data_IF_506730672200
#
_entry.id   IF_506730672200
#
_cell.length_a   1.000
_cell.length_b   1.000
_cell.length_c   1.000
_cell.angle_alpha   90.00
_cell.angle_beta   90.00
_cell.angle_gamma   90.00
#
_symmetry.space_group_name_H-M   'P 1'
#
loop_
_entity.id
_entity.type
_entity.pdbx_description
1 polymer ?
#
# COMPACT_ATOMS: atom_id res chain seq x y z
N UNK A 1 -4.03 -12.81 24.33
CA UNK A 1 -4.69 -11.55 23.67
C UNK A 1 -3.87 -11.01 22.30
N UNK A 2 -4.57 -9.57 21.54
CA UNK A 2 -3.52 -9.45 20.75
C UNK A 2 -2.57 -8.31 21.41
N UNK A 3 -2.73 -7.94 22.45
CA UNK A 3 -2.02 -7.03 23.70
C UNK A 3 -0.98 -7.94 23.86
N UNK A 4 -0.91 -9.70 24.58
CA UNK A 4 0.05 -10.47 24.55
C UNK A 4 0.84 -10.62 23.68
N UNK A 5 0.52 -10.27 22.50
CA UNK A 5 1.58 -10.76 21.40
C UNK A 5 2.45 -9.32 21.36
N UNK A 6 1.81 -8.41 20.87
CA UNK A 6 2.77 -6.88 20.96
C UNK A 6 3.61 -6.71 22.16
N UNK A 7 3.39 -7.35 23.55
CA UNK A 7 4.29 -7.68 24.79
C UNK A 7 5.60 -8.34 24.72
N UNK A 8 4.84 -9.41 23.93
CA UNK A 8 5.99 -10.66 23.76
C UNK A 8 7.21 -10.17 22.94
N UNK A 9 7.16 -9.50 21.59
CA UNK A 9 8.04 -9.25 20.59
C UNK A 9 8.20 -7.84 20.96
N UNK A 10 8.21 -7.08 22.51
CA UNK A 10 8.73 -6.21 23.19
C UNK A 10 8.38 -4.85 22.20
N UNK A 11 7.17 -4.78 21.70
CA UNK A 11 6.50 -3.77 20.98
C UNK A 11 5.55 -2.75 21.83
N UNK A 12 5.05 -1.62 21.40
CA UNK A 12 4.10 -0.99 22.32
C UNK A 12 2.74 -1.53 22.13
N UNK A 13 1.96 -1.31 23.60
CA UNK A 13 0.30 -2.02 23.42
C UNK A 13 -0.47 -0.99 22.85
N UNK A 14 -0.02 0.14 23.28
CA UNK A 14 -0.82 1.40 22.77
C UNK A 14 -0.88 1.65 21.43
N UNK A 15 -1.98 1.25 20.36
CA UNK A 15 -2.06 0.99 18.95
C UNK A 15 -2.63 2.06 18.23
N UNK A 16 -2.41 2.70 16.90
CA UNK A 16 -3.00 4.07 16.16
C UNK A 16 -3.45 2.57 15.05
N UNK A 17 -4.50 2.65 15.27
CA UNK A 17 -5.12 1.98 13.98
C UNK A 17 -5.48 3.39 12.79
N UNK A 18 -5.05 3.24 11.55
CA UNK A 18 -5.46 4.59 10.70
C UNK A 18 -5.49 4.00 9.37
N UNK A 19 -6.50 5.16 8.68
CA UNK A 19 -6.78 4.75 7.48
C UNK A 19 -7.03 6.48 6.73
N UNK A 20 -6.12 6.23 5.57
CA UNK A 20 -6.38 7.67 4.86
C UNK A 20 -7.25 7.64 3.40
N UNK A 21 -8.53 8.85 3.69
CA UNK A 21 -8.92 8.69 2.28
C UNK A 21 -8.64 10.17 1.97
N UNK A 22 -8.32 9.35 0.39
CA UNK A 22 -7.65 10.46 -0.80
C UNK A 22 -9.26 10.97 -2.28
N UNK A 23 -8.66 11.88 -2.70
CA UNK A 23 -9.43 12.04 -4.26
C UNK A 23 -8.85 11.03 -5.01
N UNK A 24 -10.06 10.03 -5.79
CA UNK A 24 -9.47 9.47 -6.77
C UNK A 24 -10.45 9.81 -8.38
N UNK A 25 -10.20 9.60 -9.63
CA UNK A 25 -11.15 9.58 -10.40
C UNK A 25 -10.76 7.95 -11.47
N UNK A 26 -11.54 8.34 -12.83
CA UNK A 26 -10.96 7.73 -13.71
C UNK A 26 -9.39 7.30 -14.52
N UNK A 27 -9.13 8.84 -14.35
CA UNK A 27 -7.57 8.67 -14.99
C UNK A 27 -6.57 8.77 -13.80
N UNK A 28 -7.09 8.97 -12.84
CA UNK A 28 -5.96 9.12 -11.36
C UNK A 28 -6.90 8.08 -10.07
N UNK A 29 -5.91 7.20 -10.62
CA UNK A 29 -6.23 5.98 -9.63
C UNK A 29 -5.22 5.14 -9.51
N UNK A 30 -5.45 4.40 -8.70
CA UNK A 30 -4.28 3.24 -7.61
C UNK A 30 -4.59 1.60 -8.90
N UNK A 31 -5.30 2.42 -9.90
CA UNK A 31 -5.88 0.71 -10.63
C UNK A 31 -4.86 1.44 -11.86
N UNK A 32 -4.37 2.67 -12.46
CA UNK A 32 -4.07 2.98 -13.53
C UNK A 32 -2.57 4.13 -13.36
N UNK A 33 -2.10 3.92 -11.93
CA UNK A 33 -0.32 4.43 -11.55
C UNK A 33 0.11 3.34 -10.61
N UNK A 34 1.32 3.21 -9.98
CA UNK A 34 1.78 3.62 -8.90
C UNK A 34 1.43 3.98 -7.79
N UNK A 35 1.39 3.36 -6.62
CA UNK A 35 1.21 3.98 -4.86
C UNK A 35 2.16 5.23 -5.15
N UNK A 36 3.05 5.31 -5.17
CA UNK A 36 4.60 6.74 -5.39
C UNK A 36 4.11 7.40 -6.05
N UNK A 37 3.48 7.77 -7.82
CA UNK A 37 3.00 8.57 -8.51
C UNK A 37 1.53 8.86 -7.99
N UNK A 38 0.95 8.54 -7.45
CA UNK A 38 -0.02 8.78 -7.03
C UNK A 38 -0.28 9.76 -5.64
N UNK A 39 0.83 9.10 -5.19
CA UNK A 39 0.96 9.90 -3.73
C UNK A 39 1.96 11.32 -4.27
N UNK A 40 2.93 11.28 -5.09
CA UNK A 40 3.66 11.85 -4.95
C UNK A 40 2.70 13.52 -6.67
N UNK A 41 1.61 12.98 -7.14
CA UNK A 41 0.88 13.63 -8.05
C UNK A 41 0.65 14.56 -7.24
N UNK A 42 0.35 16.12 -8.31
CA UNK A 42 -0.27 17.52 -7.95
C UNK A 42 -1.50 17.06 -7.73
N UNK A 43 -2.13 16.35 -7.84
CA UNK A 43 -3.83 15.90 -7.78
C UNK A 43 -4.43 15.27 -6.22
N UNK A 44 -3.19 14.63 -5.57
CA UNK A 44 -3.44 14.31 -4.11
C UNK A 44 -3.97 15.34 -3.17
N UNK A 45 -5.09 14.87 -3.19
CA UNK A 45 -6.05 15.41 -1.78
C UNK A 45 -5.81 14.70 -1.01
N UNK A 46 -5.77 14.75 0.32
CA UNK A 46 -6.93 14.21 1.08
C UNK A 46 -8.48 14.39 1.47
N UNK A 47 -9.42 13.50 1.37
CA UNK A 47 -10.94 13.44 1.54
C UNK A 47 -11.11 13.17 3.02
N UNK A 48 -10.21 12.34 3.71
CA UNK A 48 -10.83 12.12 5.28
C UNK A 48 -9.12 11.68 5.80
N UNK A 49 -9.49 11.34 7.12
CA UNK A 49 -8.86 10.42 7.64
C UNK A 49 -9.23 9.94 8.78
N UNK A 50 -9.04 8.75 8.85
CA UNK A 50 -10.15 7.55 10.23
C UNK A 50 -9.08 7.55 10.59
N UNK A 51 -8.89 7.06 12.50
CA UNK A 51 -8.42 6.45 12.93
C UNK A 51 -8.82 6.27 14.41
N UNK A 52 -8.47 5.32 15.49
CA UNK A 52 -8.61 4.71 16.35
C UNK A 52 -7.16 4.46 17.28
N UNK A 53 -7.31 4.72 18.72
CA UNK A 53 -6.29 5.09 19.08
C UNK A 53 -6.51 3.83 20.75
N UNK A 54 -6.07 2.59 20.29
CA UNK A 54 -6.34 0.92 21.34
C UNK A 54 -5.47 1.53 22.61
N UNK A 55 -6.37 1.15 23.57
CA UNK A 55 -5.60 1.25 25.26
C UNK A 55 -4.71 2.24 25.41
N UNK A 56 -5.17 3.61 25.01
CA UNK A 56 -4.87 4.93 25.58
C UNK A 56 -5.73 5.34 26.82
N UNK A 57 -5.18 5.72 27.91
CA UNK A 57 -6.08 6.54 28.75
C UNK A 57 -7.16 7.32 28.35
N UNK A 58 -7.00 8.01 27.17
CA UNK A 58 -7.91 9.43 26.59
C UNK A 58 -9.01 8.44 25.38
N UNK A 59 -8.90 7.02 25.04
CA UNK A 59 -9.20 6.53 23.78
C UNK A 59 -11.04 7.13 23.95
N UNK A 60 -11.71 6.84 23.10
CA UNK A 60 -13.33 7.54 22.82
C UNK A 60 -13.32 6.57 21.79
N UNK A 61 -13.21 5.70 21.41
CA UNK A 61 -13.40 5.26 20.10
C UNK A 61 -12.99 5.30 18.82
N UNK A 62 -13.31 5.01 17.61
CA UNK A 62 -12.80 5.66 16.54
C UNK A 62 -13.33 6.73 16.03
N UNK A 63 -12.59 8.13 15.32
CA UNK A 63 -12.22 9.09 15.00
C UNK A 63 -12.55 9.89 13.25
N UNK A 64 -12.95 10.38 12.79
CA UNK A 64 -13.01 10.71 11.75
C UNK A 64 -12.53 12.40 11.60
N UNK A 65 -11.69 12.59 10.71
CA UNK A 65 -11.13 14.03 10.65
C UNK A 65 -11.34 14.59 8.88
N UNK A 66 -11.94 15.57 8.83
CA UNK A 66 -12.37 16.44 7.72
C UNK A 66 -10.79 16.44 6.83
N UNK A 67 -10.55 16.20 5.45
CA UNK A 67 -9.68 16.38 4.85
C UNK A 67 -8.96 17.34 5.09
N UNK A 68 -8.98 18.85 4.81
CA UNK A 68 -8.04 19.80 5.53
C UNK A 68 -7.57 19.66 6.64
N UNK A 69 -8.00 19.51 7.68
CA UNK A 69 -7.63 19.00 8.89
C UNK A 69 -6.66 17.84 9.10
N UNK A 70 -7.05 17.10 8.16
CA UNK A 70 -5.82 15.84 8.00
C UNK A 70 -4.21 16.48 8.64
N UNK A 71 -3.74 17.32 8.09
CA UNK A 71 -2.30 17.38 8.56
C UNK A 71 -2.21 18.24 9.79
N UNK A 72 -3.18 18.81 10.71
CA UNK A 72 -3.55 19.06 12.17
C UNK A 72 -3.74 18.16 12.58
N UNK A 73 -4.30 17.17 12.79
CA UNK A 73 -4.83 15.70 13.57
C UNK A 73 -3.56 15.10 13.24
N UNK A 74 -2.70 15.11 12.22
CA UNK A 74 -1.59 14.71 12.44
C UNK A 74 -0.43 14.53 13.03
N UNK A 75 -0.69 16.37 13.10
CA UNK A 75 0.73 15.93 13.89
C UNK A 75 0.57 16.69 15.63
N UNK A 76 -1.24 16.37 15.96
CA UNK A 76 -1.54 15.95 17.60
C UNK A 76 -0.94 14.83 17.98
N UNK A 77 -1.47 13.58 16.94
CA UNK A 77 -1.27 12.66 17.27
C UNK A 77 0.32 12.05 17.28
N UNK A 78 1.53 12.84 16.67
CA UNK A 78 2.25 13.54 16.80
C UNK A 78 3.22 13.42 18.19
N UNK A 79 2.35 14.61 18.68
CA UNK A 79 2.64 15.19 20.07
C UNK A 79 2.02 13.66 21.05
N UNK A 80 0.88 13.17 20.79
CA UNK A 80 0.80 12.25 21.54
C UNK A 80 1.28 10.61 21.71
N UNK A 81 1.59 10.52 20.48
CA UNK A 81 2.36 8.77 20.23
C UNK A 81 4.01 9.06 19.77
N UNK A 82 4.59 10.16 19.76
CA UNK A 82 5.83 10.27 19.66
C UNK A 82 6.03 10.85 17.68
N UNK A 83 6.95 11.87 17.44
CA UNK A 83 7.44 12.23 16.33
C UNK A 83 7.04 11.49 15.25
N UNK A 84 7.78 9.84 15.40
CA UNK A 84 7.61 9.38 14.75
C UNK A 84 6.83 8.06 15.14
N UNK A 85 5.96 8.40 15.41
CA UNK A 85 4.78 7.24 16.19
C UNK A 85 5.78 6.22 16.61
N UNK A 86 6.51 6.33 17.82
CA UNK A 86 7.32 5.63 17.99
C UNK A 86 6.83 4.83 19.64
N UNK A 87 5.81 5.45 20.20
CA UNK A 87 5.31 5.35 21.24
C UNK A 87 4.28 4.17 20.96
N UNK A 88 3.53 3.58 19.65
CA UNK A 88 2.79 3.25 19.67
C UNK A 88 2.80 2.25 18.72
N UNK A 89 2.03 0.95 18.40
CA UNK A 89 2.10 0.14 17.10
C UNK A 89 1.09 0.95 15.82
N UNK A 90 1.70 1.21 14.86
CA UNK A 90 0.65 1.44 13.94
C UNK A 90 0.21 0.31 13.27
N UNK A 91 -1.05 0.11 12.85
CA UNK A 91 -1.86 -0.49 11.91
C UNK A 91 -2.95 0.14 11.14
N UNK A 92 -2.60 -0.45 9.84
CA UNK A 92 -3.53 -0.48 9.04
C UNK A 92 -3.65 -1.69 8.52
N UNK A 93 -4.42 -1.39 6.91
CA UNK A 93 -4.75 -2.53 5.61
C UNK A 93 -4.09 -2.17 4.60
N UNK A 94 -3.25 -2.86 4.09
CA UNK A 94 -2.26 -2.80 3.29
C UNK A 94 -1.44 -1.14 3.19
N UNK A 95 -0.43 -1.48 4.34
CA UNK A 95 0.43 -0.90 4.70
C UNK A 95 1.28 0.00 3.82
N UNK A 96 1.29 -0.29 2.11
CA UNK A 96 2.37 0.56 1.48
C UNK A 96 1.23 1.55 1.12
N UNK A 97 0.20 1.79 1.00
CA UNK A 97 -0.76 3.42 0.76
C UNK A 97 -0.52 3.89 2.24
N UNK A 98 -0.89 3.86 3.28
CA UNK A 98 -1.14 5.13 4.25
C UNK A 98 -0.30 4.69 5.60
N UNK A 99 0.79 3.64 5.33
CA UNK A 99 2.36 4.29 5.31
C UNK A 99 3.33 5.21 4.61
N UNK A 100 3.07 4.94 3.78
CA UNK A 100 3.63 5.98 2.30
C UNK A 100 3.20 7.12 2.54
N UNK A 101 2.07 7.06 2.79
CA UNK A 101 1.32 8.85 3.32
C UNK A 101 1.76 9.69 4.04
N UNK A 102 2.02 8.79 5.25
CA UNK A 102 2.64 8.68 6.66
C UNK A 102 4.47 9.03 6.44
N UNK A 103 5.20 8.75 5.31
CA UNK A 103 6.44 8.85 5.04
C UNK A 103 6.22 10.37 3.72
N UNK A 104 5.88 10.46 2.63
CA UNK A 104 6.04 11.38 2.01
C UNK A 104 4.87 12.23 2.07
N UNK A 105 4.21 12.62 2.74
CA UNK A 105 3.58 13.67 2.92
C UNK A 105 3.73 14.46 4.52
N UNK A 106 4.12 13.73 5.82
CA UNK A 106 4.52 14.22 6.85
C UNK A 106 6.07 13.86 7.33
N UNK A 107 6.82 12.82 6.53
CA UNK A 107 8.24 12.72 6.84
C UNK A 107 7.94 11.94 8.55
N UNK A 108 7.02 10.77 8.67
CA UNK A 108 6.63 10.22 9.73
C UNK A 108 7.45 8.77 9.15
N UNK A 109 8.26 7.72 10.33
CA UNK A 109 8.55 6.37 9.96
C UNK A 109 8.47 5.55 11.17
N UNK A 110 7.00 4.95 10.94
CA UNK A 110 6.80 4.40 11.99
C UNK A 110 7.56 3.27 12.45
N UNK A 111 8.11 2.85 13.73
CA UNK A 111 9.44 1.90 13.79
C UNK A 111 8.42 0.55 14.19
N UNK A 112 7.02 0.33 14.44
CA UNK A 112 6.20 -0.36 14.61
C UNK A 112 5.06 -1.10 14.04
N UNK A 113 4.62 -1.27 12.95
CA UNK A 113 3.87 -1.36 11.71
C UNK A 113 3.46 -2.66 11.96
N UNK A 114 2.03 -3.08 11.99
CA UNK A 114 1.09 -4.28 11.49
C UNK A 114 0.63 -4.07 10.29
N UNK A 115 0.68 -4.42 8.81
CA UNK A 115 -0.60 -5.01 8.25
C UNK A 115 -1.69 -5.83 8.05
N UNK A 116 -2.84 -5.20 8.78
CA UNK A 116 -3.93 -6.44 8.32
C UNK A 116 -3.43 -7.46 7.24
N UNK A 117 -3.68 -7.10 6.06
CA UNK A 117 -3.35 -7.77 4.75
C UNK A 117 -2.04 -8.59 5.14
N UNK A 118 -1.29 -8.79 5.47
CA UNK A 118 -0.02 -10.04 5.93
C UNK A 118 -0.88 -10.67 7.18
N UNK A 119 -1.55 -10.05 8.10
CA UNK A 119 -1.77 -10.99 9.28
C UNK A 119 -2.74 -11.92 8.68
N UNK A 120 -3.86 -11.36 7.39
CA UNK A 120 -4.90 -12.40 6.80
C UNK A 120 -4.05 -13.54 5.95
N UNK A 121 -2.71 -13.04 5.38
CA UNK A 121 -2.00 -13.84 3.90
C UNK A 121 -1.30 -15.06 5.35
N UNK A 122 -0.78 -14.52 6.17
CA UNK A 122 -0.68 -15.63 7.52
C UNK A 122 -1.61 -16.34 7.82
N UNK A 123 -2.81 -16.36 8.14
CA UNK A 123 -4.47 -17.23 8.24
C UNK A 123 -4.38 -17.93 7.10
N UNK A 124 -4.79 -17.61 5.75
CA UNK A 124 -4.68 -18.27 4.92
C UNK A 124 -4.40 -17.51 3.67
N UNK A 125 -3.12 -18.17 2.78
CA UNK A 125 -2.58 -17.47 1.87
C UNK A 125 -3.50 -17.62 0.75
N UNK A 126 -4.20 -18.48 0.47
CA UNK A 126 -4.50 -18.44 -0.85
C UNK A 126 -6.16 -18.10 -0.73
N UNK A 127 -6.89 -17.24 0.32
CA UNK A 127 -8.09 -16.59 0.50
C UNK A 127 -7.74 -15.38 -0.23
N UNK A 128 -9.38 -14.23 -0.38
CA UNK A 128 -8.82 -13.29 -0.90
C UNK A 128 -9.06 -12.56 0.25
N UNK A 129 -8.35 -11.42 0.76
CA UNK A 129 -7.34 -10.99 1.72
C UNK A 129 -8.03 -9.18 1.44
N UNK A 130 -9.02 -8.99 0.63
CA UNK A 130 -9.84 -7.36 0.35
C UNK A 130 -10.39 -7.47 1.42
N UNK A 131 -10.58 -6.20 2.18
CA UNK A 131 -11.31 -5.36 3.53
C UNK A 131 -13.27 -6.46 3.33
N UNK A 132 -13.45 -5.82 2.48
CA UNK A 132 -14.70 -6.54 1.31
C UNK A 132 -15.18 -8.03 2.22
N UNK A 133 -14.33 -8.72 1.56
CA UNK A 133 -14.30 -10.19 1.61
C UNK A 133 -13.92 -10.51 3.02
N UNK A 134 -13.31 -10.22 3.36
CA UNK A 134 -12.53 -10.32 5.24
C UNK A 134 -13.88 -10.32 6.02
N UNK A 135 -14.47 -8.91 6.17
CA UNK A 135 -15.26 -8.64 6.91
C UNK A 135 -16.74 -9.57 6.85
N UNK A 136 -17.32 -10.09 6.28
CA UNK A 136 -18.56 -10.93 6.47
C UNK A 136 -17.30 -12.25 6.63
N UNK A 137 -16.21 -12.98 6.24
CA UNK A 137 -15.88 -14.09 6.88
C UNK A 137 -15.53 -14.21 8.56
N UNK A 138 -15.21 -12.94 9.11
CA UNK A 138 -15.15 -12.98 10.38
C UNK A 138 -16.46 -12.11 11.22
N UNK A 139 -17.48 -12.49 10.27
CA UNK A 139 -19.11 -11.81 11.02
C UNK A 139 -19.05 -10.36 10.97
N UNK A 140 -17.96 -9.56 10.23
CA UNK A 140 -18.17 -8.11 10.39
C UNK A 140 -18.78 -7.90 9.44
N UNK A 141 -19.39 -6.01 9.41
CA UNK A 141 -20.18 -5.13 8.61
C UNK A 141 -19.47 -5.27 7.14
N UNK A 142 -19.92 -5.37 6.07
CA UNK A 142 -19.88 -5.72 5.11
C UNK A 142 -19.22 -4.07 4.42
N UNK A 143 -17.58 -4.15 4.12
CA UNK A 143 -17.03 -3.02 3.78
C UNK A 143 -18.18 -2.20 2.08
N UNK A 144 -18.04 -0.51 3.16
CA UNK A 144 -19.22 -0.27 1.36
C UNK A 144 -18.40 -0.02 0.46
N UNK A 145 -19.15 0.54 -0.99
CA UNK A 145 -18.19 0.73 -1.94
C UNK A 145 -17.63 2.37 -2.29
N UNK A 146 -16.83 2.23 -2.56
CA UNK A 146 -16.49 3.87 -2.97
C UNK A 146 -16.48 4.44 -4.06
N UNK A 147 -17.19 3.67 -5.22
CA UNK A 147 -17.57 4.01 -6.82
C UNK A 147 -18.46 5.88 -5.74
N UNK A 148 -19.13 6.02 -4.94
CA UNK A 148 -20.12 7.08 -4.51
C UNK A 148 -19.24 8.06 -4.15
N UNK A 149 -17.86 8.20 -4.11
CA UNK A 149 -16.80 9.33 -4.47
C UNK A 149 -15.78 9.40 -5.01
N UNK A 150 -16.40 8.79 -6.09
CA UNK A 150 -15.44 8.54 -7.52
C UNK A 150 -15.30 10.15 -7.92
N UNK A 151 -14.74 11.06 -8.32
CA UNK A 151 -14.18 12.16 -9.02
C UNK A 151 -14.60 13.53 -8.17
N UNK A 152 -15.21 12.82 -7.14
CA UNK A 152 -15.24 14.15 -5.69
C UNK A 152 -14.38 14.43 -5.35
N UNK A 153 -14.58 15.76 -4.93
CA UNK A 153 -13.28 16.37 -4.22
C UNK A 153 -14.05 16.61 -2.23
N UNK A 154 -13.11 17.13 -1.67
CA UNK A 154 -13.64 17.32 -0.20
C UNK A 154 -15.13 18.29 -0.62
N UNK A 155 -14.80 19.52 -1.31
CA UNK A 155 -15.62 20.58 -1.34
C UNK A 155 -17.00 19.79 -1.58
N UNK A 156 -16.87 18.79 -2.61
CA UNK A 156 -18.12 18.38 -2.67
C UNK A 156 -18.60 17.02 -2.88
N UNK A 157 -18.27 15.99 -2.20
CA UNK A 157 -18.14 14.70 -0.93
C UNK A 157 -19.27 14.89 -0.05
N UNK A 158 -20.14 14.05 -0.14
CA UNK A 158 -20.78 13.73 0.89
C UNK A 158 -20.26 13.15 2.53
N UNK A 159 -20.16 14.22 2.77
CA UNK A 159 -19.16 14.37 4.47
C UNK A 159 -19.69 13.33 5.34
N UNK A 160 -21.17 13.07 5.31
CA UNK A 160 -21.67 12.22 6.15
C UNK A 160 -21.50 10.87 5.49
N UNK A 161 -21.31 10.39 4.45
CA UNK A 161 -21.35 9.10 3.84
C UNK A 161 -19.55 9.07 3.77
N UNK A 162 -18.94 9.60 4.00
CA UNK A 162 -17.34 9.63 4.05
C UNK A 162 -17.18 9.08 5.20
N UNK A 163 -17.64 10.23 6.11
CA UNK A 163 -17.04 9.74 7.41
C UNK A 163 -17.54 8.06 7.78
N UNK A 164 -19.26 7.95 7.80
CA UNK A 164 -19.75 6.37 8.15
C UNK A 164 -18.41 5.69 7.24
N UNK A 165 -18.68 5.75 6.05
CA UNK A 165 -17.43 4.87 5.17
C UNK A 165 -16.44 4.51 6.15
N UNK A 166 -15.49 5.50 5.89
CA UNK A 166 -13.79 5.28 7.04
C UNK A 166 -14.35 4.99 8.46
N UNK A 167 -15.07 5.00 8.96
CA UNK A 167 -15.29 5.15 10.34
C UNK A 167 -15.63 3.48 10.47
N UNK A 168 -16.43 2.69 9.64
CA UNK A 168 -16.59 1.67 9.36
C UNK A 168 -15.61 0.51 8.57
N UNK A 169 -14.88 0.83 8.04
CA UNK A 169 -13.41 0.82 7.93
C UNK A 169 -12.28 0.44 9.03
N UNK A 170 -12.31 1.64 10.04
CA UNK A 170 -11.69 1.25 11.22
C UNK A 170 -12.24 0.22 12.56
N UNK A 171 -13.30 0.26 11.74
CA UNK A 171 -13.69 -0.46 13.24
C UNK A 171 -14.03 -2.20 12.63
N UNK A 172 -13.42 -1.89 11.59
CA UNK A 172 -13.36 -3.99 10.67
C UNK A 172 -12.07 -4.04 11.41
N UNK A 173 -10.70 -3.16 10.55
CA UNK A 173 -9.62 -3.03 10.90
C UNK A 173 -9.19 -3.37 12.39
N UNK A 174 -9.39 -2.69 13.17
CA UNK A 174 -9.69 -2.78 14.60
C UNK A 174 -9.77 -4.46 15.08
N UNK A 175 -11.19 -4.51 14.53
CA UNK A 175 -11.78 -5.94 14.54
C UNK A 175 -10.98 -6.53 14.36
N UNK A 176 -10.31 -6.95 13.07
CA UNK A 176 -9.49 -7.86 12.07
C UNK A 176 -8.52 -8.30 13.10
N UNK A 177 -7.69 -7.10 13.38
CA UNK A 177 -6.66 -7.14 14.60
C UNK A 177 -6.26 -7.63 15.79
N UNK A 178 -7.67 -7.76 16.12
CA UNK A 178 -7.78 -8.33 17.62
C UNK A 178 -8.11 -9.74 17.14
N UNK A 179 -8.43 -10.28 16.52
CA UNK A 179 -8.49 -11.40 15.63
C UNK A 179 -7.41 -12.30 14.98
N UNK A 180 -6.93 -11.44 14.35
CA UNK A 180 -5.90 -12.19 13.19
C UNK A 180 -4.58 -12.30 14.07
N UNK A 181 -4.24 -11.02 14.72
CA UNK A 181 -2.73 -11.08 15.65
C UNK A 181 -2.53 -11.72 16.54
N UNK A 182 -3.19 -12.58 17.76
CA UNK A 182 -3.55 -13.56 18.17
C UNK A 182 -3.58 -15.37 17.98
N UNK A 183 -3.74 -14.96 16.57
CA UNK A 183 -3.19 -16.41 15.90
C UNK A 183 -1.68 -16.79 15.45
N UNK A 184 -1.16 -15.82 15.03
CA UNK A 184 0.31 -15.95 14.87
C UNK A 184 1.17 -16.68 15.30
N UNK A 185 1.16 -17.44 14.95
CA UNK A 185 2.84 -18.70 15.55
C UNK A 185 4.02 -17.95 15.76
N UNK A 186 4.97 -18.28 16.51
CA UNK A 186 6.53 -17.44 16.19
C UNK A 186 5.98 -15.77 16.12
N UNK A 187 5.28 -15.20 16.92
CA UNK A 187 5.59 -13.80 16.47
C UNK A 187 6.75 -12.69 16.16
N UNK A 188 7.42 -13.36 16.86
CA UNK A 188 8.71 -12.54 16.76
C UNK A 188 9.54 -12.95 16.01
N UNK A 189 9.52 -13.89 14.96
CA UNK A 189 9.94 -14.46 13.67
C UNK A 189 8.64 -13.56 12.43
N UNK A 190 7.35 -14.13 12.78
CA UNK A 190 6.38 -13.66 11.48
C UNK A 190 6.27 -12.63 11.30
N UNK A 191 5.97 -11.35 12.46
CA UNK A 191 5.56 -10.21 11.99
C UNK A 191 7.08 -9.11 11.81
N UNK A 192 8.41 -9.35 12.36
CA UNK A 192 9.26 -8.57 11.47
C UNK A 192 9.43 -8.94 9.96
N UNK A 193 9.65 -10.48 9.91
CA UNK A 193 9.16 -10.89 8.34
C UNK A 193 8.30 -10.23 7.68
N UNK A 194 6.92 -10.44 7.65
CA UNK A 194 5.70 -9.62 7.17
C UNK A 194 6.43 -8.28 6.85
N UNK A 195 6.69 -7.69 7.64
CA UNK A 195 7.13 -6.16 8.00
C UNK A 195 8.27 -5.99 7.01
N UNK A 196 9.16 -6.85 6.39
CA UNK A 196 10.33 -6.88 5.74
C UNK A 196 10.54 -5.99 4.36
N UNK A 197 9.25 -6.74 3.26
CA UNK A 197 9.32 -6.28 2.50
C UNK A 197 8.08 -5.11 2.26
N UNK A 198 7.86 -4.36 3.02
CA UNK A 198 6.88 -3.08 3.29
C UNK A 198 8.68 -2.04 4.03
N UNK A 199 9.62 -2.77 4.71
CA UNK A 199 10.73 -1.89 4.95
C UNK A 199 11.39 -1.61 3.97
N UNK A 200 11.55 -2.29 3.39
CA UNK A 200 12.48 -2.39 1.90
C UNK A 200 11.79 -1.17 0.41
N UNK A 201 9.87 -1.40 0.74
CA UNK A 201 9.35 -0.42 -0.15
C UNK A 201 9.38 1.08 0.30
N UNK A 202 9.32 1.11 1.80
CA UNK A 202 9.55 2.59 2.60
C UNK A 202 10.91 3.29 2.76
N UNK A 203 11.95 2.17 2.33
CA UNK A 203 13.41 2.85 2.49
C UNK A 203 13.96 2.32 1.68
N UNK A 204 14.05 3.07 0.26
CA UNK A 204 14.62 2.76 -1.29
C UNK A 204 15.81 2.57 -1.14
N UNK A 205 16.80 1.84 -0.74
CA UNK A 205 18.13 2.05 -0.61
C UNK A 205 18.90 1.70 -2.32
N UNK A 206 18.23 1.00 -3.35
CA UNK A 206 18.41 0.59 -4.65
C UNK A 206 18.77 1.67 -5.46
N UNK A 207 19.60 1.87 -6.11
CA UNK A 207 19.97 3.81 -6.74
C UNK A 207 20.18 2.80 -8.24
N UNK A 208 19.63 3.63 -9.14
CA UNK A 208 19.87 3.51 -10.43
C UNK A 208 20.73 4.33 -10.97
N UNK A 209 21.75 4.21 -11.68
CA UNK A 209 22.47 4.82 -12.64
C UNK A 209 22.03 4.98 -13.88
N UNK A 210 21.13 5.84 -13.81
CA UNK A 210 20.67 6.46 -15.66
C UNK A 210 21.54 6.96 -16.84
N UNK A 211 22.68 7.17 -16.26
CA UNK A 211 23.59 7.67 -16.91
C UNK A 211 24.40 5.99 -18.04
N UNK A 212 24.56 5.54 -17.21
CA UNK A 212 25.17 3.67 -17.88
C UNK A 212 24.10 4.07 -18.39
N UNK A 213 22.35 3.54 -18.01
CA UNK A 213 21.41 2.31 -18.42
C UNK A 213 21.00 3.14 -20.04
N UNK A 214 21.27 4.76 -19.81
CA UNK A 214 20.94 5.73 -21.50
C UNK A 214 22.19 5.16 -22.16
N UNK A 215 23.14 5.39 -22.05
CA UNK A 215 24.40 4.42 -22.91
C UNK A 215 24.45 2.75 -23.10
N UNK A 216 23.55 2.12 -22.46
CA UNK A 216 23.39 0.63 -22.32
C UNK A 216 22.47 0.52 -23.55
N UNK A 217 20.93 1.47 -23.68
CA UNK A 217 20.14 1.17 -24.46
C UNK A 217 20.90 1.41 -25.95
N UNK A 218 21.44 2.92 -25.65
CA UNK A 218 21.88 3.41 -27.02
C UNK A 218 23.00 2.13 -28.22
N UNK A 219 23.84 1.79 -26.96
CA UNK A 219 24.93 0.78 -27.34
C UNK A 219 24.07 -0.72 -27.92
N UNK A 220 23.01 -0.99 -26.74
CA UNK A 220 22.28 -2.47 -27.56
C UNK A 220 21.45 -1.93 -28.62
N UNK A 221 20.77 -0.71 -28.94
CA UNK A 221 19.97 -0.47 -30.05
C UNK A 221 20.99 -0.65 -31.48
N UNK A 222 22.19 -0.26 -31.24
CA UNK A 222 23.44 0.08 -32.43
C UNK A 222 23.70 -1.33 -32.52
N UNK A 223 23.86 -2.34 -32.04
CA UNK A 223 24.31 -3.58 -31.94
C UNK A 223 22.98 -4.62 -32.56
N UNK A 224 21.98 -4.06 -31.63
CA UNK A 224 20.68 -4.78 -32.90
C UNK A 224 20.71 -4.38 -34.53
N UNK A 225 20.69 -2.90 -34.43
CA UNK A 225 20.30 -2.83 -35.50
C UNK A 225 21.13 -3.45 -36.81
N UNK A 226 22.92 -3.02 -36.30
CA UNK A 226 23.90 -4.22 -37.01
C UNK A 226 23.40 -5.56 -37.47
N UNK A 227 23.32 -6.32 -36.41
CA UNK A 227 22.68 -7.42 -36.50
C UNK A 227 21.32 -7.73 -37.21
N UNK A 228 20.62 -7.03 -37.06
CA UNK A 228 19.47 -7.30 -38.14
C UNK A 228 20.14 -6.95 -39.50
N UNK A 229 20.91 -5.65 -39.94
CA UNK A 229 21.08 -5.19 -40.80
C UNK A 229 21.74 -6.47 -41.61
N UNK A 230 22.99 -7.17 -41.12
CA UNK A 230 23.90 -8.56 -41.39
C UNK A 230 22.50 -10.19 -42.00
N UNK A 231 21.08 -9.62 -41.45
CA UNK A 231 20.27 -11.23 -41.64
C UNK A 231 19.68 -10.26 -43.24
N UNK A 232 19.72 -8.93 -43.37
CA UNK A 232 18.88 -8.76 -44.94
C UNK A 232 17.28 -8.80 -44.67
N UNK A 233 16.94 -9.04 -43.20
CA UNK A 233 15.48 -8.81 -43.00
C UNK A 233 15.57 -7.86 -42.14
N UNK A 234 13.81 -7.27 -41.93
CA UNK A 234 13.50 -6.26 -40.95
C UNK A 234 13.37 -6.96 -39.45
N UNK A 235 13.35 -6.00 -38.32
CA UNK A 235 13.16 -6.00 -37.11
C UNK A 235 12.00 -6.74 -36.94
N UNK A 236 10.65 -6.43 -37.68
CA UNK A 236 9.66 -7.00 -37.66
C UNK A 236 9.41 -8.54 -38.13
N UNK A 237 10.05 -8.97 -39.68
CA UNK A 237 10.02 -10.02 -39.92
C UNK A 237 10.83 -11.19 -38.73
N UNK A 238 11.71 -10.37 -37.74
CA UNK A 238 12.56 -11.45 -37.53
C UNK A 238 11.69 -11.78 -35.67
N UNK A 239 11.09 -10.86 -35.25
CA UNK A 239 10.29 -10.45 -33.92
C UNK A 239 9.12 -11.03 -33.73
N UNK A 240 8.49 -11.74 -35.27
CA UNK A 240 7.19 -12.29 -35.74
C UNK A 240 7.73 -13.42 -36.06
N UNK A 241 6.84 -14.50 -35.19
CA UNK A 241 7.26 -16.18 -34.47
C UNK A 241 6.92 -16.74 -36.32
N UNK A 242 5.79 -16.12 -36.87
CA UNK A 242 5.68 -16.98 -37.75
C UNK A 242 6.56 -16.81 -38.98
N UNK A 243 6.85 -15.73 -39.03
CA UNK A 243 7.73 -14.69 -40.13
C UNK A 243 9.58 -15.52 -39.94
N UNK A 244 9.84 -15.31 -38.72
CA UNK A 244 11.04 -15.86 -37.86
C UNK A 244 11.39 -17.45 -38.05
N UNK A 245 9.83 -18.60 -38.29
CA UNK A 245 9.97 -19.61 -38.23
C UNK A 245 10.33 -20.17 -39.59
N UNK A 246 9.89 -19.23 -40.76
CA UNK A 246 9.89 -19.57 -42.24
C UNK A 246 11.00 -19.15 -42.80
N UNK A 247 11.72 -17.90 -42.46
CA UNK A 247 13.04 -17.77 -41.99
C UNK A 247 14.38 -18.79 -41.61
N UNK A 248 14.05 -19.22 -40.40
CA UNK A 248 14.73 -20.03 -40.28
C UNK A 248 14.80 -21.33 -40.71
N UNK A 249 13.73 -21.42 -41.71
CA UNK A 249 13.43 -23.11 -42.38
C UNK A 249 13.96 -23.17 -43.37
N UNK A 250 13.97 -22.14 -44.23
CA UNK A 250 14.93 -21.40 -45.17
C UNK A 250 16.49 -21.32 -45.21
N UNK A 251 16.58 -20.75 -44.23
CA UNK A 251 18.37 -20.86 -43.79
C UNK A 251 19.11 -22.04 -43.52
N UNK A 252 18.11 -23.27 -43.20
CA UNK A 252 19.04 -24.83 -42.33
C UNK A 252 19.06 -25.39 -43.51
N UNK A 253 20.49 -26.30 -43.48
CA UNK A 253 20.40 -27.35 -44.61
C UNK A 253 19.82 -28.41 -44.68
N UNK A 254 19.14 -28.40 -46.18
CA UNK A 254 18.02 -29.78 -46.43
C UNK A 254 18.43 -31.24 -46.49
#
# INVERSE_FOLDING_TARGET
TWTDILKQIGWPIETLVIDFETYFDVDYSLSKMSTVEYIADEKFEFTGLGFEILNHPKANGPVFIPGPDVPWAVKRLQKLLGKAFHNCTVVAKNCKFDILILLEKFGIHPPFIIDIEDLSRFYDARMSHKLKDLAPMFNLEAKGDTKQFKGQHWEDVDHQAMKEYNLGDIRNETALLQILLPIISNPEIEIPLARHTLGMYLDPHFRLDYDLATKLIQEMGRELSKSIMQTGHTAEEISGTLNFTELLINALPK
#
